data_IF_441473875938
#
_entry.id   IF_441473875938
#
_cell.length_a   1.000
_cell.length_b   1.000
_cell.length_c   1.000
_cell.angle_alpha   90.00
_cell.angle_beta   90.00
_cell.angle_gamma   90.00
#
_symmetry.space_group_name_H-M   'P 1'
#
loop_
_entity.id
_entity.type
_entity.pdbx_description
1 polymer ?
#
# COMPACT_ATOMS: atom_id res chain seq x y z
N UNK A 1 -51.93 -27.77 58.32
CA UNK A 1 -52.77 -27.80 56.87
C UNK A 1 -52.16 -25.79 56.56
N UNK A 2 -51.50 -24.91 56.94
CA UNK A 2 -51.02 -23.98 56.62
C UNK A 2 -49.67 -23.66 56.18
N UNK A 3 -48.92 -24.71 55.73
CA UNK A 3 -47.65 -24.28 54.86
C UNK A 3 -47.79 -24.14 53.72
N UNK A 4 -48.79 -25.71 53.27
CA UNK A 4 -48.93 -25.13 51.60
C UNK A 4 -49.70 -24.73 50.69
N UNK A 5 -50.37 -23.99 51.56
CA UNK A 5 -51.26 -22.71 50.73
C UNK A 5 -50.32 -21.18 50.34
N UNK A 6 -49.47 -21.09 51.11
CA UNK A 6 -48.39 -19.56 51.36
C UNK A 6 -47.95 -20.34 49.87
N UNK A 7 -46.85 -21.72 49.41
CA UNK A 7 -46.47 -21.70 48.44
C UNK A 7 -46.77 -21.74 47.27
N UNK A 8 -48.03 -22.37 47.12
CA UNK A 8 -48.64 -22.07 46.48
C UNK A 8 -49.08 -20.72 45.68
N UNK A 9 -49.44 -19.78 46.56
CA UNK A 9 -49.53 -18.25 45.43
C UNK A 9 -48.19 -17.27 45.40
N UNK A 10 -47.00 -17.66 46.22
CA UNK A 10 -46.20 -17.29 45.99
C UNK A 10 -45.65 -17.57 44.12
N UNK A 11 -45.58 -18.85 44.19
CA UNK A 11 -45.55 -19.39 42.62
C UNK A 11 -46.27 -19.01 41.64
N UNK A 12 -47.62 -18.57 41.88
CA UNK A 12 -48.43 -18.12 40.73
C UNK A 12 -48.61 -16.39 40.69
N UNK A 13 -47.84 -16.03 41.89
CA UNK A 13 -47.53 -14.86 41.77
C UNK A 13 -45.96 -14.29 40.79
N UNK A 14 -45.14 -14.96 41.29
CA UNK A 14 -43.96 -14.87 40.52
C UNK A 14 -43.93 -15.68 38.95
N UNK A 15 -45.28 -16.49 38.36
CA UNK A 15 -45.37 -16.69 37.21
C UNK A 15 -45.83 -16.18 36.31
N UNK A 16 -46.72 -14.86 37.06
CA UNK A 16 -47.43 -13.99 36.54
C UNK A 16 -46.78 -12.37 36.40
N UNK A 17 -45.54 -12.72 37.06
CA UNK A 17 -44.87 -11.24 36.41
C UNK A 17 -43.90 -11.59 35.28
N UNK A 18 -43.52 -13.05 34.84
CA UNK A 18 -43.00 -13.21 33.84
C UNK A 18 -43.46 -13.01 32.78
N UNK A 19 -44.78 -12.68 32.67
CA UNK A 19 -46.15 -13.01 31.77
C UNK A 19 -46.13 -11.65 31.12
N UNK A 20 -45.16 -10.40 31.62
CA UNK A 20 -45.76 -9.13 31.70
C UNK A 20 -44.70 -7.82 30.79
N UNK A 21 -43.53 -8.35 30.32
CA UNK A 21 -41.99 -8.16 30.04
C UNK A 21 -42.62 -8.10 27.62
N UNK A 22 -43.26 -6.48 27.99
CA UNK A 22 -43.99 -6.31 26.48
C UNK A 22 -42.67 -6.97 25.72
N UNK A 23 -42.10 -8.06 25.05
CA UNK A 23 -41.14 -8.08 24.16
C UNK A 23 -41.23 -6.54 23.15
N UNK A 24 -39.87 -5.49 23.68
CA UNK A 24 -39.73 -4.64 22.88
C UNK A 24 -39.33 -5.03 21.02
N UNK A 25 -40.17 -5.42 20.58
CA UNK A 25 -40.37 -5.35 19.18
C UNK A 25 -39.73 -3.87 18.70
N UNK A 26 -37.98 -3.92 18.86
CA UNK A 26 -38.02 -2.69 17.49
C UNK A 26 -38.25 -3.38 16.36
N UNK A 27 -38.99 -2.09 15.88
CA UNK A 27 -39.54 -1.71 14.67
C UNK A 27 -38.49 -1.48 13.79
N UNK A 28 -37.96 -2.85 13.01
CA UNK A 28 -37.09 -2.53 12.36
C UNK A 28 -37.27 -1.76 11.04
N UNK A 29 -36.88 -0.57 10.75
CA UNK A 29 -37.58 0.14 9.41
C UNK A 29 -37.04 -0.60 8.40
N UNK A 30 -38.15 -1.20 8.09
CA UNK A 30 -38.50 -1.96 6.55
C UNK A 30 -37.07 -0.74 5.36
N UNK A 31 -36.75 0.23 5.43
CA UNK A 31 -36.17 0.72 4.47
C UNK A 31 -35.01 0.30 4.62
N UNK A 32 -34.13 -0.20 6.08
CA UNK A 32 -33.05 -0.57 6.29
C UNK A 32 -32.56 -1.82 5.91
N UNK A 33 -32.72 -2.03 4.35
CA UNK A 33 -31.79 -3.72 3.92
C UNK A 33 -30.77 -3.46 3.66
N UNK A 34 -29.78 -4.66 3.58
CA UNK A 34 -28.51 -4.79 3.46
C UNK A 34 -27.90 -3.98 3.14
N UNK A 35 -28.30 -3.05 1.30
CA UNK A 35 -27.51 -2.00 1.40
C UNK A 35 -27.25 -0.98 1.58
N UNK A 36 -28.68 -0.40 2.70
CA UNK A 36 -28.63 0.93 3.41
C UNK A 36 -27.72 0.33 4.67
N UNK A 37 -27.56 -1.01 4.96
CA UNK A 37 -26.39 -1.11 6.50
C UNK A 37 -25.09 -1.22 5.19
N UNK A 38 -25.12 -1.66 4.56
CA UNK A 38 -23.65 -1.40 3.84
C UNK A 38 -23.04 -0.01 3.31
N UNK A 39 -24.25 0.55 3.03
CA UNK A 39 -23.77 2.71 3.35
C UNK A 39 -23.62 2.86 4.26
N UNK A 40 -24.19 2.53 5.38
CA UNK A 40 -23.79 3.47 6.61
C UNK A 40 -22.69 3.19 7.22
N UNK A 41 -22.07 1.71 7.10
CA UNK A 41 -21.22 1.02 7.34
C UNK A 41 -19.90 1.30 6.26
N UNK A 42 -19.90 1.61 5.58
CA UNK A 42 -18.61 2.28 4.63
C UNK A 42 -18.28 3.42 4.53
N UNK A 43 -19.39 4.04 4.29
CA UNK A 43 -19.55 5.79 3.50
C UNK A 43 -18.54 6.73 4.89
N UNK A 44 -18.18 6.43 6.24
CA UNK A 44 -16.87 6.61 6.69
C UNK A 44 -15.52 6.66 6.35
N UNK A 45 -15.30 5.22 5.48
CA UNK A 45 -14.40 4.96 4.38
C UNK A 45 -14.52 6.11 3.57
N UNK A 46 -15.35 6.73 3.02
CA UNK A 46 -15.20 7.23 1.24
C UNK A 46 -15.01 8.29 1.79
N UNK A 47 -13.99 8.81 0.76
CA UNK A 47 -13.44 10.40 0.87
C UNK A 47 -13.28 11.04 -0.29
N UNK A 48 -14.22 12.30 -0.46
CA UNK A 48 -13.30 13.26 -1.68
C UNK A 48 -12.36 13.86 -1.94
N UNK A 49 -11.50 13.34 -3.11
CA UNK A 49 -10.16 13.88 -3.74
C UNK A 49 -10.24 15.17 -4.22
N UNK A 50 -9.86 16.30 -3.83
CA UNK A 50 -10.01 17.65 -4.70
C UNK A 50 -8.15 17.46 -4.85
N UNK A 51 -8.12 18.14 -6.03
CA UNK A 51 -6.83 18.64 -7.16
C UNK A 51 -6.49 19.68 -7.46
N UNK A 52 -5.72 20.48 -7.50
CA UNK A 52 -5.20 21.57 -7.99
C UNK A 52 -4.04 21.29 -9.07
N UNK A 53 -4.08 21.68 -10.28
CA UNK A 53 -3.17 21.45 -11.24
C UNK A 53 -3.21 22.54 -11.87
N UNK A 54 -2.33 23.05 -12.52
CA UNK A 54 -1.31 24.15 -13.29
C UNK A 54 -1.02 23.38 -14.93
N UNK A 55 -2.00 23.67 -15.59
CA UNK A 55 -1.48 22.90 -17.09
C UNK A 55 -1.25 23.41 -18.11
N UNK A 56 -0.14 22.71 -18.48
CA UNK A 56 -0.08 23.18 -20.18
C UNK A 56 0.33 22.15 -21.31
N UNK A 57 -0.43 20.87 -20.83
CA UNK A 57 0.29 20.12 -21.99
C UNK A 57 -1.01 18.81 -22.00
N UNK A 58 -1.11 18.27 -23.31
CA UNK A 58 -1.98 17.14 -23.54
C UNK A 58 -1.49 15.95 -23.45
N UNK A 59 -2.11 14.91 -22.30
CA UNK A 59 -1.85 13.65 -21.75
C UNK A 59 -3.08 12.56 -22.23
N UNK A 60 -2.81 11.36 -22.17
CA UNK A 60 -3.79 10.38 -22.28
C UNK A 60 -4.80 10.02 -21.51
N UNK A 61 -4.69 10.72 -20.07
CA UNK A 61 -5.49 10.84 -19.50
C UNK A 61 -6.17 12.10 -19.84
N UNK A 62 -6.64 12.53 -20.42
CA UNK A 62 -7.28 13.80 -20.73
C UNK A 62 -7.90 13.66 -22.06
N UNK A 63 -7.23 12.58 -22.86
CA UNK A 63 -8.37 12.23 -24.08
C UNK A 63 -8.94 10.98 -23.73
N UNK A 64 -8.72 10.11 -22.55
CA UNK A 64 -9.85 8.94 -21.49
C UNK A 64 -10.91 9.40 -21.38
N UNK A 65 -10.47 11.06 -20.47
CA UNK A 65 -11.33 11.65 -19.50
C UNK A 65 -12.88 12.43 -20.40
N UNK A 66 -12.17 13.24 -22.17
CA UNK A 66 -12.87 13.44 -23.33
C UNK A 66 -13.62 12.53 -23.64
N UNK A 67 -13.25 11.46 -23.65
CA UNK A 67 -13.76 9.98 -24.49
C UNK A 67 -14.61 9.53 -23.57
N UNK A 68 -14.40 9.18 -22.27
CA UNK A 68 -15.29 8.84 -21.65
C UNK A 68 -16.63 9.54 -21.27
N UNK A 69 -15.79 11.52 -20.69
CA UNK A 69 -17.14 12.28 -20.36
C UNK A 69 -17.58 13.64 -21.51
N UNK A 70 -16.90 13.65 -22.61
CA UNK A 70 -17.18 14.36 -23.34
C UNK A 70 -16.90 15.58 -23.18
N UNK A 71 -16.12 15.95 -22.01
CA UNK A 71 -15.32 17.75 -21.91
C UNK A 71 -14.73 17.89 -22.68
N UNK A 72 -14.73 19.32 -22.98
CA UNK A 72 -13.97 20.45 -24.24
C UNK A 72 -12.91 20.85 -23.19
N UNK A 73 -11.69 20.80 -24.25
CA UNK A 73 -10.46 21.36 -23.70
C UNK A 73 -10.35 22.42 -23.81
N UNK A 74 -9.85 23.26 -22.24
CA UNK A 74 -9.11 24.78 -21.94
C UNK A 74 -8.48 25.12 -20.88
N UNK A 75 -7.45 25.57 -21.55
CA UNK A 75 -6.21 26.20 -20.38
C UNK A 75 -6.79 26.75 -19.44
N UNK A 76 -7.18 26.11 -18.38
CA UNK A 76 -7.40 26.59 -17.12
C UNK A 76 -7.10 26.55 -15.70
N UNK A 77 -7.02 26.25 -14.62
CA UNK A 77 -6.72 26.09 -13.86
C UNK A 77 -7.62 24.98 -13.27
N UNK A 78 -7.50 23.58 -13.34
CA UNK A 78 -8.23 22.64 -13.16
C UNK A 78 -8.32 22.25 -12.15
N UNK A 79 -9.43 22.31 -11.31
CA UNK A 79 -9.86 21.03 -9.55
C UNK A 79 -10.00 19.72 -10.43
N UNK A 80 -9.62 18.92 -10.37
CA UNK A 80 -9.83 17.72 -10.92
C UNK A 80 -10.74 17.23 -9.17
N UNK A 81 -11.18 16.98 -9.92
CA UNK A 81 -12.46 16.18 -8.37
C UNK A 81 -13.23 14.42 -8.96
N UNK A 82 -12.41 13.25 -7.92
CA UNK A 82 -12.67 12.16 -7.56
C UNK A 82 -13.28 11.46 -6.76
N UNK A 83 -13.05 10.40 -6.04
CA UNK A 83 -13.32 9.77 -4.59
C UNK A 83 -11.98 8.91 -4.29
N UNK A 84 -12.09 8.56 -3.03
CA UNK A 84 -10.76 8.04 -2.71
C UNK A 84 -11.55 6.68 -1.42
N UNK A 85 -10.76 5.97 -1.16
CA UNK A 85 -11.19 4.88 0.03
C UNK A 85 -10.02 5.16 0.91
N UNK A 86 -10.10 4.98 1.97
CA UNK A 86 -9.39 4.84 3.52
C UNK A 86 -9.22 3.24 3.87
N UNK A 87 -8.24 2.83 3.73
CA UNK A 87 -7.62 1.70 4.05
C UNK A 87 -7.17 0.98 5.05
N UNK A 88 -6.80 1.99 5.97
CA UNK A 88 -6.05 1.95 7.32
C UNK A 88 -6.56 3.35 8.25
N UNK A 89 -6.24 2.49 9.28
CA UNK A 89 -6.82 3.48 10.32
C UNK A 89 -5.80 4.68 10.77
N UNK A 90 -4.95 5.12 10.30
CA UNK A 90 -3.93 5.29 10.55
C UNK A 90 -3.71 6.58 9.41
N UNK A 91 -4.51 6.72 8.17
CA UNK A 91 -4.68 7.17 7.15
C UNK A 91 -4.50 7.12 5.72
N UNK A 92 -4.21 6.06 5.22
CA UNK A 92 -3.53 5.60 4.08
C UNK A 92 -4.49 5.24 3.37
N UNK A 93 -4.95 5.78 2.12
CA UNK A 93 -6.35 5.93 1.12
C UNK A 93 -5.92 5.46 -0.02
N UNK A 94 -6.82 4.71 -0.94
CA UNK A 94 -6.64 4.68 -2.44
C UNK A 94 -7.69 5.42 -3.19
N UNK A 95 -7.39 5.94 -4.50
CA UNK A 95 -7.90 6.67 -5.31
C UNK A 95 -7.16 6.32 -6.74
N UNK A 96 -7.61 6.75 -8.57
CA UNK A 96 -7.04 6.68 -9.04
C UNK A 96 -5.64 7.41 -9.30
N UNK A 97 -5.03 6.68 -9.96
CA UNK A 97 -3.71 7.23 -10.30
C UNK A 97 -4.53 8.47 -11.52
N UNK A 98 -5.31 8.71 -12.35
CA UNK A 98 -5.21 9.58 -12.98
C UNK A 98 -5.88 10.92 -12.10
N UNK A 99 -6.66 10.80 -11.31
CA UNK A 99 -7.23 11.87 -10.39
C UNK A 99 -5.94 12.52 -9.71
N UNK A 100 -4.78 12.02 -9.74
CA UNK A 100 -3.58 12.81 -8.70
C UNK A 100 -2.80 13.20 -9.66
N UNK A 101 -2.43 12.29 -10.88
CA UNK A 101 -1.01 12.43 -11.60
C UNK A 101 -0.43 13.81 -12.13
N UNK A 102 -1.58 14.44 -11.72
CA UNK A 102 -0.99 16.28 -12.38
C UNK A 102 -1.68 17.16 -11.35
N UNK A 103 -1.68 16.24 -9.67
CA UNK A 103 -1.66 17.05 -9.24
C UNK A 103 -0.42 17.91 -8.66
N UNK A 104 -0.56 19.18 -8.46
CA UNK A 104 0.48 20.40 -7.31
C UNK A 104 -0.20 19.64 -6.10
N UNK A 105 -1.13 20.07 -5.70
CA UNK A 105 -1.34 20.10 -4.47
C UNK A 105 -3.28 18.90 -4.55
N UNK A 106 -2.96 17.97 -3.54
CA UNK A 106 -4.20 17.17 -2.78
C UNK A 106 -4.69 17.18 -1.36
N UNK A 107 -5.47 17.40 -1.88
CA UNK A 107 -6.63 17.81 -0.22
C UNK A 107 -7.61 16.31 -0.47
N UNK A 108 -7.76 15.93 0.89
CA UNK A 108 -9.38 14.92 0.95
C UNK A 108 -10.31 15.80 1.72
N UNK A 109 -11.22 15.51 1.36
CA UNK A 109 -12.53 15.73 2.67
C UNK A 109 -13.31 14.71 2.88
N UNK A 110 -13.27 14.28 3.95
CA UNK A 110 -13.73 13.25 4.71
C UNK A 110 -15.56 13.52 4.35
N UNK A 111 -15.86 12.03 5.10
CA UNK A 111 -17.83 11.98 4.10
C UNK A 111 -18.19 13.10 5.30
N UNK A 112 -19.44 12.89 5.32
CA UNK A 112 -20.41 13.76 6.42
C UNK A 112 -20.58 12.57 7.76
N UNK A 113 -20.30 11.68 7.53
CA UNK A 113 -20.85 10.60 8.07
C UNK A 113 -19.48 10.23 8.90
N UNK A 114 -18.32 10.55 8.48
CA UNK A 114 -17.03 10.55 9.03
C UNK A 114 -16.33 12.12 9.47
N UNK A 115 -17.67 13.01 9.55
CA UNK A 115 -17.06 14.36 10.14
C UNK A 115 -16.74 15.28 9.43
N UNK A 116 -16.76 15.19 7.91
CA UNK A 116 -16.76 16.20 6.76
C UNK A 116 -15.63 17.01 7.05
N UNK A 117 -14.64 16.62 7.24
CA UNK A 117 -13.37 17.22 8.01
C UNK A 117 -12.34 17.24 6.64
N UNK A 118 -11.46 18.35 6.29
CA UNK A 118 -10.72 18.55 5.21
C UNK A 118 -9.47 18.37 5.53
N UNK A 119 -8.31 17.61 4.64
CA UNK A 119 -7.21 17.14 5.09
C UNK A 119 -6.28 17.48 3.94
N UNK A 120 -4.85 17.82 4.37
CA UNK A 120 -3.90 17.45 3.40
C UNK A 120 -3.07 16.51 2.87
N UNK A 121 -2.96 15.57 1.67
CA UNK A 121 -2.42 14.28 1.91
C UNK A 121 -1.02 14.56 1.34
N UNK A 122 -0.39 13.51 1.59
CA UNK A 122 0.67 13.16 0.60
C UNK A 122 0.63 11.48 -0.16
N UNK A 123 1.45 11.88 -1.61
CA UNK A 123 1.36 11.16 -1.98
C UNK A 123 2.54 10.00 -1.73
N UNK A 124 2.27 8.28 -1.40
CA UNK A 124 3.16 7.57 -1.17
C UNK A 124 3.75 7.11 -2.51
N UNK A 125 2.30 6.50 -3.18
CA UNK A 125 3.01 5.67 -4.35
C UNK A 125 1.87 5.74 -5.50
N UNK A 126 2.37 6.86 -6.20
CA UNK A 126 1.89 7.04 -7.96
C UNK A 126 1.65 6.01 -9.18
N UNK A 127 0.85 4.91 -8.84
CA UNK A 127 1.25 4.09 -9.65
C UNK A 127 1.93 3.52 -11.03
N UNK A 128 2.18 2.58 -11.70
CA UNK A 128 2.53 2.59 -13.07
C UNK A 128 1.74 2.95 -13.81
N UNK A 129 1.95 2.72 -15.36
CA UNK A 129 1.37 3.59 -16.30
C UNK A 129 0.28 2.01 -16.61
N UNK A 130 0.67 0.94 -15.83
CA UNK A 130 -0.24 -0.42 -15.60
C UNK A 130 -1.65 -0.75 -15.09
N UNK A 131 -1.19 -0.18 -13.96
CA UNK A 131 -2.53 -0.14 -12.89
C UNK A 131 -2.52 1.69 -12.16
N UNK A 132 -4.49 1.86 -12.53
CA UNK A 132 -4.62 3.40 -12.44
C UNK A 132 -5.40 3.22 -11.45
N UNK A 133 -4.18 3.49 -10.28
CA UNK A 133 -4.23 3.33 -8.56
C UNK A 133 -3.29 4.01 -8.05
N UNK A 134 -3.19 4.67 -7.14
CA UNK A 134 -2.36 6.13 -6.85
C UNK A 134 -3.27 5.33 -5.07
N UNK A 135 -1.81 5.28 -4.10
CA UNK A 135 -1.64 5.45 -2.58
C UNK A 135 -1.56 6.62 -2.14
N UNK A 136 -2.37 7.45 -1.25
CA UNK A 136 -1.83 9.03 -0.52
C UNK A 136 -1.93 8.36 0.73
N UNK A 137 -1.07 9.40 1.71
CA UNK A 137 -1.50 9.51 3.05
C UNK A 137 -1.99 10.38 3.52
N UNK A 138 -2.87 10.47 4.42
CA UNK A 138 -3.69 11.67 5.33
C UNK A 138 -2.84 12.27 6.20
N UNK A 139 -3.01 13.41 6.18
CA UNK A 139 -1.80 13.87 7.36
C UNK A 139 -2.78 14.26 8.43
N UNK A 140 -2.28 13.93 9.17
CA UNK A 140 -3.46 13.99 10.70
C UNK A 140 -3.18 15.36 11.13
N UNK A 141 -3.98 16.36 11.80
CA UNK A 141 -4.48 17.38 12.26
C UNK A 141 -3.73 16.96 13.75
N UNK A 142 -4.35 15.78 14.39
CA UNK A 142 -4.31 15.65 15.81
C UNK A 142 -2.61 14.80 15.79
N UNK A 143 -2.30 14.29 16.72
CA UNK A 143 -1.28 12.91 16.71
C UNK A 143 -2.42 12.29 17.33
N UNK A 144 -2.47 10.63 16.92
CA UNK A 144 -3.01 9.68 17.08
C UNK A 144 -4.90 9.68 16.56
N UNK A 145 -4.62 10.82 15.80
CA UNK A 145 -6.05 10.61 14.52
C UNK A 145 -6.38 9.41 14.19
N UNK A 146 -7.45 8.71 14.28
CA UNK A 146 -7.68 7.79 13.64
C UNK A 146 -9.16 7.59 12.43
N UNK A 147 -9.03 6.96 11.69
CA UNK A 147 -9.82 6.97 10.38
C UNK A 147 -10.14 5.72 10.56
N UNK A 148 -11.92 5.51 10.04
CA UNK A 148 -12.16 4.24 9.44
C UNK A 148 -11.72 3.79 8.06
N UNK A 149 -11.25 2.08 8.41
CA UNK A 149 -10.72 2.00 7.36
C UNK A 149 -11.65 0.41 6.87
N UNK A 150 -12.13 0.50 5.46
CA UNK A 150 -12.30 -0.56 4.89
C UNK A 150 -12.00 -1.44 4.85
N UNK A 151 -12.79 -3.02 4.71
CA UNK A 151 -12.11 -4.22 4.96
C UNK A 151 -11.80 -4.69 3.54
N UNK A 152 -10.86 -5.10 3.12
CA UNK A 152 -10.59 -5.71 1.79
C UNK A 152 -10.95 -7.42 1.91
N UNK A 153 -12.16 -7.74 0.43
CA UNK A 153 -12.39 -8.75 0.47
C UNK A 153 -11.95 -9.75 0.12
N UNK A 154 -11.94 -11.62 0.11
CA UNK A 154 -10.99 -12.36 -0.20
C UNK A 154 -10.70 -12.66 -1.86
N UNK A 155 -9.73 -13.00 -2.00
CA UNK A 155 -9.76 -13.25 -3.55
C UNK A 155 -10.67 -14.01 -4.11
N UNK A 156 -10.61 -15.34 -3.30
CA UNK A 156 -11.51 -16.30 -3.51
C UNK A 156 -13.31 -16.50 -3.46
N UNK A 157 -13.45 -15.16 -2.83
CA UNK A 157 -14.75 -14.86 -2.75
C UNK A 157 -15.86 -14.23 -3.33
N UNK A 158 -15.36 -13.63 -4.68
CA UNK A 158 -16.21 -13.24 -5.53
C UNK A 158 -17.15 -14.20 -6.27
N UNK A 159 -18.62 -13.32 -6.43
CA UNK A 159 -19.89 -14.41 -6.83
C UNK A 159 -20.21 -13.77 -8.28
N UNK A 160 -20.51 -14.55 -9.20
CA UNK A 160 -20.67 -13.36 -10.18
C UNK A 160 -22.21 -13.45 -9.85
N UNK A 161 -22.78 -12.30 -10.42
CA UNK A 161 -23.85 -11.97 -10.39
C UNK A 161 -24.23 -11.42 -8.43
N UNK A 162 -23.56 -11.53 -8.09
CA UNK A 162 -23.78 -10.88 -6.15
C UNK A 162 -24.22 -9.34 -6.72
N UNK A 163 -24.74 -8.96 -5.47
CA UNK A 163 -25.23 -7.80 -5.63
C UNK A 163 -23.47 -7.13 -5.21
N UNK A 164 -23.77 -5.46 -6.09
CA UNK A 164 -22.67 -5.05 -5.34
C UNK A 164 -22.92 -3.58 -5.14
N UNK A 165 -22.37 -2.64 -4.37
CA UNK A 165 -22.81 -1.67 -4.47
C UNK A 165 -21.26 -0.41 -4.65
N UNK A 166 -21.20 0.37 -5.64
CA UNK A 166 -20.31 1.54 -6.11
C UNK A 166 -20.82 2.85 -4.65
N UNK A 167 -19.62 2.89 -4.39
CA UNK A 167 -19.87 4.44 -3.58
C UNK A 167 -18.79 5.41 -3.73
N UNK A 168 -19.05 6.68 -4.11
CA UNK A 168 -18.09 8.00 -3.78
C UNK A 168 -18.88 9.48 -2.94
N UNK A 169 -17.91 10.38 -3.23
CA UNK A 169 -17.93 11.40 -2.68
C UNK A 169 -18.19 12.57 -3.52
N UNK A 170 -18.51 12.72 -4.45
CA UNK A 170 -18.68 13.65 -5.95
C UNK A 170 -18.28 15.26 -5.83
N UNK A 171 -17.68 16.03 -5.29
CA UNK A 171 -17.67 17.30 -5.33
C UNK A 171 -17.78 17.53 -4.02
N UNK A 172 -17.85 16.92 -3.27
CA UNK A 172 -17.83 17.04 -1.36
C UNK A 172 -18.82 17.60 -1.73
N UNK A 173 -19.95 17.70 -2.13
CA UNK A 173 -21.16 17.94 -2.22
C UNK A 173 -22.54 17.54 -1.45
N UNK A 174 -21.83 15.91 -1.74
CA UNK A 174 -23.08 14.45 -0.98
C UNK A 174 -22.39 13.41 -1.26
N UNK A 175 -22.62 12.57 -0.49
CA UNK A 175 -22.43 10.92 -0.94
C UNK A 175 -23.38 10.62 -2.20
N UNK A 176 -22.53 9.56 -3.05
CA UNK A 176 -23.19 8.85 -4.15
C UNK A 176 -23.38 7.61 -3.70
N UNK A 177 -24.10 7.11 -4.00
CA UNK A 177 -24.33 5.28 -4.02
C UNK A 177 -25.23 4.73 -5.64
N UNK A 178 -24.46 3.98 -6.22
CA UNK A 178 -25.26 2.96 -7.02
C UNK A 178 -25.27 1.71 -6.84
N UNK A 179 -26.31 0.58 -7.02
CA UNK A 179 -26.29 -0.14 -6.88
C UNK A 179 -26.54 -1.63 -7.95
N UNK A 180 -25.93 -2.10 -7.97
CA UNK A 180 -25.87 -3.55 -9.61
C UNK A 180 -25.72 -4.54 -9.38
N UNK A 181 -24.98 -5.41 -10.01
CA UNK A 181 -24.23 -7.12 -9.98
C UNK A 181 -22.88 -6.85 -9.97
N UNK A 182 -22.34 -8.06 -10.05
CA UNK A 182 -20.88 -8.15 -10.48
C UNK A 182 -21.01 -8.78 -11.69
N UNK A 183 -20.76 -8.20 -12.72
CA UNK A 183 -21.44 -8.87 -14.33
C UNK A 183 -20.42 -10.16 -15.28
N UNK A 184 -19.54 -9.54 -14.16
CA UNK A 184 -17.69 -10.28 -15.02
C UNK A 184 -16.84 -10.17 -14.20
N UNK A 185 -15.96 -11.17 -13.38
CA UNK A 185 -15.13 -11.03 -12.11
C UNK A 185 -13.74 -10.69 -13.28
N UNK A 186 -13.65 -10.99 -14.82
CA UNK A 186 -12.54 -10.72 -15.66
C UNK A 186 -12.67 -10.12 -16.67
N UNK A 187 -12.82 -9.16 -17.18
CA UNK A 187 -13.17 -8.21 -18.21
C UNK A 187 -12.20 -7.57 -19.15
N UNK A 188 -11.53 -8.45 -20.09
CA UNK A 188 -10.36 -7.74 -21.29
C UNK A 188 -11.48 -6.61 -21.98
N UNK A 189 -10.50 -5.31 -21.73
CA UNK A 189 -11.36 -4.09 -22.15
C UNK A 189 -10.58 -3.95 -23.66
N UNK A 190 -11.02 -4.10 -25.03
CA UNK A 190 -10.66 -3.93 -26.29
C UNK A 190 -9.52 -2.59 -26.36
N UNK A 191 -7.76 -3.15 -27.11
CA UNK A 191 -6.77 -2.89 -27.35
C UNK A 191 -7.14 -1.14 -28.10
N UNK A 192 -7.50 -0.34 -27.98
CA UNK A 192 -7.64 1.01 -28.49
C UNK A 192 -6.15 2.09 -28.52
N UNK A 193 -6.20 1.58 -26.79
CA UNK A 193 -5.15 2.30 -26.47
C UNK A 193 -4.26 1.08 -25.56
N UNK A 194 -2.62 1.24 -26.05
CA UNK A 194 -2.19 0.47 -25.49
C UNK A 194 -1.50 0.33 -24.20
N UNK A 195 -2.09 1.39 -23.17
CA UNK A 195 -1.60 2.37 -22.42
C UNK A 195 -2.66 1.63 -20.85
N UNK A 196 -3.31 1.06 -21.05
CA UNK A 196 -4.35 0.72 -19.56
C UNK A 196 -4.14 -1.39 -20.19
N UNK A 197 -3.04 -1.29 -20.37
CA UNK A 197 -2.77 -2.81 -19.74
C UNK A 197 -3.45 -4.04 -19.22
N UNK A 198 -4.85 -3.43 -18.47
CA UNK A 198 -5.51 -4.34 -17.36
C UNK A 198 -6.44 -5.26 -17.98
N UNK A 199 -5.80 -6.68 -18.10
CA UNK A 199 -6.85 -7.92 -18.89
C UNK A 199 -7.87 -7.85 -18.02
N UNK A 200 -7.67 -7.89 -16.72
CA UNK A 200 -8.92 -8.03 -15.55
C UNK A 200 -9.76 -7.48 -14.72
N UNK A 201 -10.54 -6.68 -15.60
CA UNK A 201 -11.40 -5.39 -14.90
C UNK A 201 -12.50 -6.46 -14.49
N UNK A 202 -12.82 -6.06 -13.51
CA UNK A 202 -14.75 -6.27 -12.50
C UNK A 202 -15.35 -5.77 -13.22
N UNK A 203 -16.49 -6.46 -14.18
CA UNK A 203 -17.56 -5.07 -14.87
C UNK A 203 -18.82 -5.42 -13.80
N UNK A 204 -19.73 -4.38 -13.88
CA UNK A 204 -20.83 -4.04 -12.88
C UNK A 204 -21.62 -3.47 -13.68
N UNK A 205 -22.98 -3.71 -13.51
CA UNK A 205 -24.27 -2.66 -13.93
C UNK A 205 -24.83 -1.67 -13.03
N UNK A 206 -23.65 -1.78 -11.89
CA UNK A 206 -23.87 -0.26 -10.93
C UNK A 206 -24.09 1.08 -11.59
N UNK A 207 -24.32 1.89 -11.61
CA UNK A 207 -23.69 2.91 -12.42
C UNK A 207 -22.31 3.82 -11.85
N UNK A 208 -21.63 3.44 -12.77
CA UNK A 208 -20.36 4.54 -12.67
C UNK A 208 -20.27 5.83 -13.32
N UNK A 209 -20.23 6.84 -12.38
CA UNK A 209 -20.72 8.26 -13.46
C UNK A 209 -18.85 8.94 -12.97
N UNK A 210 -18.86 10.67 -13.58
CA UNK A 210 -17.89 11.43 -12.56
C UNK A 210 -18.29 11.51 -11.09
N UNK A 211 -17.47 11.09 -10.44
CA UNK A 211 -17.43 11.79 -9.27
C UNK A 211 -16.96 10.30 -8.24
N UNK A 212 -17.53 9.24 -8.86
CA UNK A 212 -17.47 8.17 -8.02
C UNK A 212 -15.76 7.19 -8.51
N UNK A 213 -15.72 7.59 -9.44
CA UNK A 213 -13.95 7.06 -9.54
C UNK A 213 -13.26 7.82 -8.82
N UNK A 214 -12.21 6.33 -8.57
CA UNK A 214 -11.30 6.03 -7.38
C UNK A 214 -11.99 5.38 -5.61
N UNK A 215 -13.68 5.97 -6.08
CA UNK A 215 -14.28 5.36 -4.98
C UNK A 215 -14.53 3.66 -4.58
N UNK A 216 -14.82 3.14 -3.78
CA UNK A 216 -14.73 1.71 -3.35
C UNK A 216 -16.05 1.17 -4.27
N UNK A 217 -16.08 -0.31 -5.43
CA UNK A 217 -17.02 -1.29 -5.16
C UNK A 217 -17.02 -2.24 -4.05
N UNK A 218 -18.19 -2.26 -3.76
CA UNK A 218 -18.34 -3.53 -2.26
C UNK A 218 -19.34 -4.05 -2.56
N UNK A 219 -19.21 -5.12 -1.84
CA UNK A 219 -19.88 -6.66 -1.78
C UNK A 219 -21.38 -6.37 -0.38
N UNK A 220 -22.19 -7.03 -0.38
CA UNK A 220 -23.12 -6.71 0.66
C UNK A 220 -22.70 -6.93 2.36
N UNK A 221 -21.53 -7.44 2.51
CA UNK A 221 -20.60 -7.39 3.66
C UNK A 221 -19.60 -5.99 3.85
N UNK A 222 -20.08 -5.37 2.88
CA UNK A 222 -19.05 -4.13 3.20
C UNK A 222 -17.80 -4.27 2.45
N UNK A 223 -17.39 -5.21 2.45
CA UNK A 223 -16.04 -5.64 2.13
C UNK A 223 -15.70 -4.64 0.80
N UNK A 224 -14.40 -4.34 0.46
CA UNK A 224 -13.56 -3.84 -0.68
C UNK A 224 -13.23 -4.96 -1.86
N UNK A 225 -14.23 -4.98 -2.81
CA UNK A 225 -13.69 -5.91 -4.04
C UNK A 225 -12.81 -5.08 -4.94
N UNK A 226 -13.28 -4.11 -5.56
CA UNK A 226 -12.54 -3.11 -6.29
C UNK A 226 -12.41 -1.56 -6.29
N UNK A 227 -11.67 -0.93 -7.22
CA UNK A 227 -12.11 0.48 -7.35
C UNK A 227 -12.61 1.03 -8.31
N UNK A 228 -13.24 1.67 -8.25
CA UNK A 228 -14.12 2.31 -9.24
C UNK A 228 -13.44 3.03 -10.18
N UNK A 229 -13.58 2.89 -12.04
CA UNK A 229 -12.54 3.76 -12.77
C UNK A 229 -13.81 4.27 -13.74
N UNK A 230 -14.31 3.60 -14.47
CA UNK A 230 -14.71 4.22 -15.89
C UNK A 230 -16.09 3.72 -15.95
N UNK A 231 -16.75 3.80 -17.14
CA UNK A 231 -17.72 4.06 -17.79
C UNK A 231 -17.69 3.63 -19.26
N UNK A 232 -18.18 2.27 -20.27
CA UNK A 232 -17.43 2.19 -21.62
C UNK A 232 -18.79 3.16 -22.17
N UNK A 233 -17.58 4.37 -23.07
CA UNK A 233 -19.32 5.16 -23.73
C UNK A 233 -19.86 4.65 -24.92
N UNK A 234 -20.84 4.62 -24.85
CA UNK A 234 -22.01 3.84 -26.14
C UNK A 234 -22.28 2.82 -25.69
N UNK A 235 -22.27 2.54 -24.37
CA UNK A 235 -22.91 1.34 -23.48
C UNK A 235 -23.32 1.68 -21.87
N UNK A 236 -24.85 1.46 -22.25
CA UNK A 236 -25.27 1.47 -20.91
C UNK A 236 -25.62 0.14 -19.87
N UNK A 237 -25.29 0.53 -18.84
CA UNK A 237 -25.31 -0.44 -17.76
C UNK A 237 -23.97 -1.27 -17.88
N UNK A 238 -22.48 -0.47 -18.28
CA UNK A 238 -21.08 -1.09 -18.05
C UNK A 238 -20.98 -0.13 -17.32
N UNK A 239 -20.10 -0.61 -16.17
CA UNK A 239 -19.19 -0.26 -14.86
C UNK A 239 -18.07 -1.04 -15.27
N UNK A 240 -16.89 -0.13 -14.91
CA UNK A 240 -15.18 -1.07 -14.90
C UNK A 240 -15.05 -0.72 -13.50
N UNK A 241 -13.98 -1.41 -12.62
CA UNK A 241 -13.19 -1.50 -11.23
C UNK A 241 -12.14 -2.48 -11.67
N UNK A 242 -11.09 -1.48 -10.91
CA UNK A 242 -9.69 -2.39 -10.48
C UNK A 242 -10.28 -3.13 -9.51
N UNK A 243 -10.04 -4.80 -9.76
CA UNK A 243 -9.79 -6.02 -9.17
C UNK A 243 -9.05 -5.68 -7.36
N UNK A 244 -9.39 -6.11 -6.19
CA UNK A 244 -8.92 -5.44 -5.25
C UNK A 244 -7.90 -6.00 -5.27
N UNK A 245 -7.61 -7.43 -5.81
CA UNK A 245 -6.56 -8.57 -6.16
C UNK A 245 -4.83 -7.81 -6.81
N UNK A 246 -5.29 -6.98 -8.03
CA UNK A 246 -4.82 -6.04 -8.42
C UNK A 246 -3.87 -5.12 -7.77
N UNK A 247 -5.28 -4.55 -6.90
CA UNK A 247 -4.80 -3.33 -5.58
C UNK A 247 -3.41 -4.12 -5.05
N UNK A 248 -4.06 -4.85 -4.51
CA UNK A 248 -3.00 -5.61 -3.59
C UNK A 248 -1.88 -6.27 -4.05
N UNK A 249 -1.14 -6.43 -5.27
CA UNK A 249 -0.23 -7.01 -5.76
C UNK A 249 0.08 -5.25 -5.90
N UNK A 250 -0.31 -4.43 -6.35
CA UNK A 250 0.41 -2.79 -6.56
C UNK A 250 0.87 -2.13 -5.35
N UNK A 251 0.01 -3.08 -4.43
CA UNK A 251 0.04 -2.31 -2.94
C UNK A 251 1.53 -3.49 -2.16
N UNK A 252 1.68 -3.95 -2.50
CA UNK A 252 2.53 -5.43 -2.17
C UNK A 252 4.11 -4.75 -1.70
N UNK A 253 4.72 -4.46 -3.06
CA UNK A 253 5.82 -3.55 -3.32
C UNK A 253 5.95 -2.11 -2.72
N UNK A 254 5.06 -1.34 -1.93
CA UNK A 254 5.32 -0.69 -1.37
C UNK A 254 5.42 -0.65 0.23
N UNK A 255 4.62 -1.42 0.78
CA UNK A 255 4.17 -1.43 2.24
C UNK A 255 5.71 -2.39 2.91
N UNK A 256 6.48 -3.21 1.51
CA UNK A 256 7.71 -4.51 1.88
C UNK A 256 8.91 -3.36 2.81
N UNK A 257 9.39 -4.15 3.61
CA UNK A 257 9.95 -3.10 5.04
C UNK A 257 11.48 -3.37 4.03
N UNK A 258 12.10 -3.55 2.89
CA UNK A 258 12.91 -3.66 2.06
C UNK A 258 12.97 -1.95 1.60
N UNK A 259 11.42 -1.35 1.14
CA UNK A 259 11.71 0.14 0.96
C UNK A 259 11.70 0.95 1.71
N UNK A 260 11.71 0.73 3.09
CA UNK A 260 12.35 1.58 4.50
C UNK A 260 13.96 0.51 4.91
N UNK A 261 14.56 0.21 4.10
CA UNK A 261 15.73 -0.14 3.96
C UNK A 261 16.20 -1.17 4.97
N UNK A 262 15.02 -2.06 5.28
CA UNK A 262 14.93 -2.74 5.95
C UNK A 262 14.63 -4.18 6.25
N UNK A 263 16.09 -5.22 6.09
CA UNK A 263 15.79 -6.84 5.22
C UNK A 263 15.20 -7.40 6.45
N UNK A 264 13.98 -8.09 6.08
CA UNK A 264 13.49 -9.24 6.83
C UNK A 264 13.82 -10.62 5.93
N UNK A 265 13.15 -10.55 5.50
CA UNK A 265 13.89 -12.18 4.19
C UNK A 265 12.98 -13.18 4.42
N UNK A 266 12.06 -12.70 4.82
CA UNK A 266 10.56 -13.93 4.34
C UNK A 266 9.46 -12.85 3.30
N UNK A 267 9.39 -13.93 2.60
CA UNK A 267 7.91 -13.03 1.44
C UNK A 267 6.86 -14.34 1.70
N UNK A 268 5.67 -13.42 2.19
CA UNK A 268 4.71 -13.96 2.82
C UNK A 268 3.44 -13.52 1.37
N UNK A 269 2.58 -14.46 1.54
CA UNK A 269 1.29 -14.93 0.49
C UNK A 269 0.43 -13.05 0.93
N UNK A 270 0.37 -12.40 -0.41
CA UNK A 270 -0.54 -11.37 -0.45
C UNK A 270 -1.87 -11.86 -0.24
N UNK A 271 -2.56 -12.88 -0.42
CA UNK A 271 -3.94 -13.14 0.74
C UNK A 271 -3.63 -14.01 1.61
N UNK A 272 -4.92 -13.49 2.40
CA UNK A 272 -4.65 -14.78 3.81
C UNK A 272 -5.40 -16.12 3.38
N UNK A 273 -4.53 -17.11 4.47
CA UNK A 273 -3.88 -16.71 5.28
C UNK A 273 -2.60 -16.27 5.13
N UNK A 274 -1.07 -15.82 6.04
CA UNK A 274 -0.31 -14.88 5.16
C UNK A 274 0.65 -16.17 5.77
N UNK A 275 0.81 -17.02 4.73
CA UNK A 275 1.37 -18.22 4.81
C UNK A 275 3.10 -17.57 3.92
N UNK A 276 3.90 -17.90 4.72
CA UNK A 276 5.50 -18.01 4.00
C UNK A 276 5.85 -18.52 2.92
N UNK A 277 6.10 -18.04 1.58
CA UNK A 277 6.04 -18.74 0.42
C UNK A 277 7.30 -18.47 0.37
N UNK A 278 8.51 -17.98 0.34
CA UNK A 278 9.60 -17.76 0.49
C UNK A 278 10.55 -17.42 1.38
N UNK A 279 11.88 -17.79 1.74
CA UNK A 279 12.62 -17.52 2.65
C UNK A 279 14.09 -17.32 2.11
N UNK A 280 14.52 -16.05 2.26
CA UNK A 280 15.71 -15.67 1.52
C UNK A 280 17.05 -16.29 2.45
N UNK A 281 17.71 -17.14 1.85
CA UNK A 281 19.34 -17.69 2.49
C UNK A 281 19.89 -16.45 3.64
N UNK A 282 20.36 -16.82 4.17
CA UNK A 282 21.30 -15.99 5.50
C UNK A 282 20.77 -14.85 5.89
N UNK A 283 19.03 -14.76 5.68
CA UNK A 283 18.41 -13.72 6.15
C UNK A 283 17.97 -13.65 7.70
N UNK A 284 17.32 -12.61 8.22
CA UNK A 284 16.71 -12.71 9.71
C UNK A 284 16.21 -13.71 9.61
N UNK A 285 14.80 -14.05 9.08
CA UNK A 285 14.22 -14.51 8.67
C UNK A 285 14.19 -15.96 9.13
N UNK A 286 15.04 -16.62 8.50
CA UNK A 286 15.94 -17.86 8.49
C UNK A 286 16.41 -17.88 9.47
N UNK A 287 17.30 -17.16 9.77
CA UNK A 287 18.20 -17.07 11.00
C UNK A 287 17.29 -17.19 12.26
N UNK A 288 16.03 -16.28 12.36
CA UNK A 288 15.27 -16.91 13.16
C UNK A 288 14.30 -18.45 13.22
N UNK A 289 14.50 -18.70 12.14
CA UNK A 289 13.65 -20.02 12.10
C UNK A 289 12.75 -19.93 11.62
N UNK A 290 12.32 -19.16 10.88
CA UNK A 290 11.27 -19.04 10.29
C UNK A 290 10.84 -20.05 8.88
N UNK A 291 10.07 -20.64 8.27
CA UNK A 291 9.93 -22.41 7.41
C UNK A 291 9.47 -21.08 6.35
N UNK A 292 8.95 -22.23 5.35
CA UNK A 292 8.13 -21.99 4.03
C UNK A 292 7.07 -23.03 4.33
N UNK A 293 5.55 -22.38 4.60
CA UNK A 293 5.34 -22.90 4.82
C UNK A 293 4.35 -22.69 6.65
N UNK A 294 5.00 -21.51 7.33
CA UNK A 294 4.49 -21.15 8.18
C UNK A 294 3.23 -20.12 7.97
N UNK A 295 2.16 -20.49 8.60
CA UNK A 295 1.33 -19.47 8.69
C UNK A 295 1.65 -17.99 10.07
N UNK A 296 1.58 -17.00 9.60
CA UNK A 296 1.58 -16.09 10.28
C UNK A 296 0.46 -15.50 11.09
N UNK A 297 0.07 -16.19 12.62
CA UNK A 297 -1.32 -15.97 13.16
C UNK A 297 -1.20 -14.12 13.75
N UNK A 298 0.14 -14.14 14.53
CA UNK A 298 0.56 -12.59 15.01
C UNK A 298 1.21 -11.93 15.39
N UNK A 299 1.54 -10.82 15.20
CA UNK A 299 3.24 -9.81 15.70
C UNK A 299 2.66 -8.95 16.67
N UNK A 300 3.74 -9.26 17.91
CA UNK A 300 3.63 -8.58 18.73
C UNK A 300 2.59 -8.86 19.62
N UNK A 301 1.91 -9.73 19.69
CA UNK A 301 0.69 -10.10 20.11
C UNK A 301 -0.64 -9.63 20.15
N UNK A 302 -0.43 -9.33 18.51
CA UNK A 302 -1.63 -8.47 17.89
C UNK A 302 -1.69 -9.34 16.36
N UNK A 303 -3.55 -10.19 16.31
CA UNK A 303 -3.74 -10.81 14.85
C UNK A 303 -2.69 -10.05 13.66
N UNK A 304 -2.22 -10.61 13.10
CA UNK A 304 -0.94 -10.04 12.09
C UNK A 304 -1.68 -9.70 11.00
N UNK A 305 -3.43 -9.46 11.17
CA UNK A 305 -4.01 -8.95 9.69
C UNK A 305 -3.95 -9.31 8.03
N UNK A 306 -3.98 -8.85 7.74
CA UNK A 306 -3.66 -8.93 6.03
C UNK A 306 -2.22 -8.71 5.46
N UNK A 307 -2.12 -8.92 4.17
CA UNK A 307 -0.54 -8.11 4.03
C UNK A 307 0.29 -7.23 4.43
N UNK A 308 -1.19 -6.13 3.62
CA UNK A 308 -0.67 -4.91 3.63
C UNK A 308 -0.66 -4.04 5.28
N UNK A 309 -1.14 -4.84 6.55
CA UNK A 309 -1.25 -4.18 7.56
C UNK A 309 0.04 -4.97 7.95
N UNK A 310 0.30 -6.58 7.85
CA UNK A 310 1.32 -6.82 8.17
C UNK A 310 2.99 -6.59 7.94
N UNK A 311 2.98 -6.59 6.47
CA UNK A 311 4.24 -5.17 6.07
C UNK A 311 4.68 -3.87 6.59
N UNK A 312 3.45 -3.31 6.96
CA UNK A 312 3.38 -1.81 7.30
C UNK A 312 3.96 -1.92 8.64
N UNK A 313 3.02 -3.21 9.62
CA UNK A 313 3.65 -2.89 11.00
C UNK A 313 4.99 -3.54 10.87
N UNK A 314 5.88 -4.04 9.91
CA UNK A 314 7.19 -4.42 10.23
C UNK A 314 7.91 -3.18 9.41
N UNK A 315 7.89 -2.21 8.06
CA UNK A 315 8.14 -1.45 7.56
C UNK A 315 8.12 0.04 8.97
N UNK A 316 7.16 0.46 9.65
CA UNK A 316 6.96 1.79 9.90
C UNK A 316 7.13 1.73 12.01
N UNK A 317 7.38 0.08 12.03
CA UNK A 317 7.78 0.62 13.52
C UNK A 317 8.94 0.77 13.70
N UNK A 318 9.44 1.87 14.87
CA UNK A 318 10.46 2.22 15.44
C UNK A 318 11.76 0.59 15.53
N UNK A 319 10.97 -0.13 16.08
CA UNK A 319 11.36 -1.36 16.52
C UNK A 319 12.22 -2.17 15.17
N UNK A 320 13.18 -2.68 15.76
CA UNK A 320 13.52 -3.86 14.76
C UNK A 320 13.87 -5.38 14.97
N UNK A 321 12.76 -5.28 16.34
CA UNK A 321 12.39 -6.45 16.83
C UNK A 321 11.13 -7.14 16.78
N UNK A 322 10.46 -8.20 16.36
CA UNK A 322 9.51 -8.81 16.24
C UNK A 322 8.85 -9.85 17.05
N UNK A 323 8.23 -10.28 17.68
CA UNK A 323 7.70 -11.35 18.11
C UNK A 323 6.34 -12.38 17.29
N UNK A 324 7.00 -12.74 16.40
CA UNK A 324 5.61 -13.77 15.25
C UNK A 324 5.41 -14.63 16.25
N UNK A 325 4.32 -15.04 16.04
CA UNK A 325 3.34 -16.52 16.36
C UNK A 325 2.88 -16.78 14.89
N UNK A 326 3.27 -17.96 14.96
CA UNK A 326 3.24 -18.94 13.74
C UNK A 326 2.52 -20.25 13.74
N UNK A 327 1.60 -20.61 13.00
CA UNK A 327 1.04 -21.95 12.98
C UNK A 327 2.22 -22.82 11.57
N UNK A 328 2.87 -23.47 11.98
CA UNK A 328 3.65 -24.82 11.58
C UNK A 328 3.27 -26.51 11.90
N UNK A 329 2.73 -26.68 10.64
CA UNK A 329 2.36 -28.24 10.86
C UNK A 329 0.99 -28.41 12.21
N UNK A 330 0.06 -27.56 12.30
CA UNK A 330 -0.72 -27.47 12.98
C UNK A 330 -0.74 -26.88 14.57
N UNK A 331 1.21 -26.91 14.82
CA UNK A 331 1.73 -26.39 16.39
C UNK A 331 1.69 -24.94 15.92
N UNK A 332 1.66 -23.96 17.33
CA UNK A 332 1.64 -22.86 17.21
C UNK A 332 3.38 -22.50 17.77
N UNK A 333 4.41 -21.80 17.34
CA UNK A 333 4.82 -21.49 17.50
C UNK A 333 5.01 -20.13 17.82
N UNK A 334 5.99 -19.42 18.85
CA UNK A 334 6.53 -18.02 18.99
C UNK A 334 8.06 -17.93 18.23
N UNK A 335 8.45 -16.72 17.17
CA UNK A 335 9.84 -16.99 16.72
C UNK A 335 9.90 -15.56 17.29
N UNK A 336 11.38 -15.19 17.47
CA UNK A 336 11.88 -13.64 17.83
C UNK A 336 12.68 -13.16 16.53
N UNK A 337 12.32 -12.57 15.61
CA UNK A 337 12.95 -11.90 14.26
C UNK A 337 13.80 -10.35 14.71
N UNK A 338 15.04 -10.36 14.50
CA UNK A 338 15.42 -9.01 13.96
C UNK A 338 15.77 -8.73 12.65
N UNK A 339 14.81 -8.03 12.10
CA UNK A 339 15.28 -7.20 11.48
C UNK A 339 16.38 -6.91 11.15
N UNK A 340 17.00 -6.63 9.86
CA UNK A 340 18.86 -6.15 9.23
C UNK A 340 18.66 -4.85 8.45
N UNK A 341 19.24 -3.41 9.10
CA UNK A 341 18.93 -2.72 8.17
C UNK A 341 20.37 -2.13 7.59
N UNK A 342 19.70 -2.12 6.04
CA UNK A 342 20.52 -2.02 4.61
C UNK A 342 22.09 -1.33 5.10
N UNK A 343 22.31 -0.33 5.76
CA UNK A 343 23.67 -0.04 6.42
C UNK A 343 24.26 -0.80 7.22
N UNK A 344 23.95 -1.72 7.96
CA UNK A 344 24.28 -3.35 8.63
C UNK A 344 24.72 -3.92 8.08
N UNK A 345 23.90 -4.35 6.96
CA UNK A 345 24.44 -5.13 5.85
C UNK A 345 25.40 -5.15 5.65
N UNK A 346 25.33 -3.85 4.43
CA UNK A 346 26.24 -3.55 3.88
C UNK A 346 28.35 -3.21 4.74
N UNK A 347 28.19 -2.99 5.74
CA UNK A 347 29.04 -2.95 7.19
C UNK A 347 29.59 -4.38 7.22
N UNK A 348 28.37 -5.45 7.43
CA UNK A 348 29.02 -6.58 7.52
C UNK A 348 29.23 -7.19 6.48
N UNK A 349 28.43 -7.28 5.09
CA UNK A 349 29.27 -7.84 3.85
C UNK A 349 30.45 -7.69 3.19
N UNK A 350 30.71 -6.24 3.07
CA UNK A 350 31.60 -5.41 2.33
C UNK A 350 32.42 -4.51 3.29
N UNK A 351 31.80 -3.98 4.83
CA UNK A 351 33.07 -3.72 5.45
C UNK A 351 32.72 -1.97 5.28
N UNK A 352 32.30 -1.34 4.74
CA UNK A 352 31.57 0.27 4.33
C UNK A 352 30.56 1.15 5.23
N UNK A 353 30.54 1.82 5.11
CA UNK A 353 29.45 2.93 5.75
C UNK A 353 29.11 3.36 4.50
N UNK A 354 28.02 2.82 3.91
CA UNK A 354 27.22 3.75 2.77
C UNK A 354 26.40 4.90 3.23
N UNK A 355 25.95 6.27 2.01
CA UNK A 355 25.44 7.32 2.14
C UNK A 355 24.37 7.24 0.76
N UNK A 356 23.27 7.47 0.63
CA UNK A 356 22.58 7.73 -0.25
C UNK A 356 22.84 8.94 -0.59
N UNK A 357 22.79 8.96 -2.06
CA UNK A 357 23.24 10.73 -2.72
C UNK A 357 21.71 11.07 -3.21
N UNK A 358 21.31 12.13 -2.08
CA UNK A 358 19.92 12.69 -2.23
C UNK A 358 20.52 13.98 -3.17
N UNK A 359 19.22 14.94 -3.49
CA UNK A 359 19.78 16.15 -4.40
C UNK A 359 20.33 17.06 -3.93
N UNK A 360 20.15 17.31 -2.05
CA UNK A 360 20.66 17.92 -1.11
C UNK A 360 22.30 17.57 -0.82
N UNK A 361 22.72 16.47 -0.92
CA UNK A 361 24.06 15.95 -0.72
C UNK A 361 25.04 16.28 -1.93
N UNK A 362 24.23 15.68 -3.31
CA UNK A 362 24.66 15.90 -4.01
C UNK A 362 25.26 17.96 -4.42
N UNK A 363 24.10 18.34 -4.50
CA UNK A 363 24.39 19.88 -4.27
C UNK A 363 25.32 20.43 -3.54
N UNK A 364 25.22 19.77 -1.75
CA UNK A 364 26.48 20.22 -0.90
C UNK A 364 27.75 19.91 -1.39
N UNK A 365 28.01 18.69 -1.96
CA UNK A 365 29.24 18.54 -2.08
C UNK A 365 29.75 18.67 -3.64
N UNK A 366 28.83 19.64 -4.32
CA UNK A 366 28.72 20.11 -6.26
C UNK A 366 29.00 18.84 -6.93
N UNK A 367 28.95 17.86 -6.57
CA UNK A 367 28.99 16.36 -7.40
C UNK A 367 28.38 16.89 -9.10
N UNK A 368 27.43 17.40 -8.51
CA UNK A 368 26.22 17.64 -10.03
C UNK A 368 27.11 18.18 -11.05
N UNK A 369 27.89 19.28 -10.76
CA UNK A 369 28.98 19.92 -11.54
C UNK A 369 30.21 19.05 -11.45
N UNK A 370 30.40 18.36 -11.00
CA UNK A 370 31.86 17.40 -10.97
C UNK A 370 32.21 15.82 -11.65
N UNK A 371 31.12 16.29 -12.82
CA UNK A 371 31.09 14.49 -13.52
C UNK A 371 29.46 14.38 -13.65
N UNK A 372 28.34 14.83 -13.32
CA UNK A 372 27.30 14.56 -13.71
C UNK A 372 26.55 13.34 -12.25
N UNK A 373 27.39 13.14 -11.58
CA UNK A 373 26.92 12.40 -10.68
C UNK A 373 25.64 12.89 -9.70
N UNK A 374 24.46 12.08 -9.88
CA UNK A 374 23.82 12.49 -9.55
C UNK A 374 22.18 11.33 -8.91
N UNK A 375 22.93 9.66 -8.81
CA UNK A 375 22.69 8.92 -7.99
C UNK A 375 23.45 8.25 -7.79
N UNK A 376 23.55 7.18 -6.78
CA UNK A 376 24.77 6.47 -6.35
C UNK A 376 24.86 6.34 -4.96
N UNK A 377 25.26 5.82 -4.33
CA UNK A 377 25.95 5.48 -2.90
C UNK A 377 27.48 5.79 -2.62
N UNK A 378 27.58 6.88 -1.51
CA UNK A 378 29.06 7.94 -1.44
C UNK A 378 29.41 6.85 0.11
N UNK A 379 30.71 6.47 -0.38
CA UNK A 379 31.61 5.26 0.73
C UNK A 379 31.64 6.82 1.52
N UNK A 380 31.12 6.79 2.74
CA UNK A 380 31.44 7.39 3.72
C UNK A 380 32.41 6.94 4.78
N UNK A 381 32.82 5.55 4.86
CA UNK A 381 33.64 4.97 5.65
C UNK A 381 34.03 3.93 5.11
N UNK A 382 35.53 2.90 5.24
CA UNK A 382 35.63 1.82 5.30
C UNK A 382 35.98 1.42 6.33
N UNK A 383 35.99 0.19 6.78
CA UNK A 383 36.43 -0.58 8.02
C UNK A 383 37.72 -0.93 7.34
N UNK A 384 38.85 -0.71 8.22
CA UNK A 384 39.94 -1.07 8.72
C UNK A 384 40.58 -2.72 8.20
N UNK A 385 41.27 -3.26 7.48
CA UNK A 385 41.33 -4.54 7.09
C UNK A 385 40.34 -5.51 7.08
N UNK A 386 39.02 -4.57 6.74
CA UNK A 386 37.62 -5.34 5.79
C UNK A 386 37.96 -5.79 4.19
N UNK A 387 36.95 -6.13 3.67
CA UNK A 387 36.59 -6.33 2.80
C UNK A 387 36.45 -5.33 1.19
N UNK A 388 36.74 -4.11 1.72
CA UNK A 388 36.76 -3.23 1.07
C UNK A 388 38.12 -2.56 0.82
N UNK A 389 38.25 -2.19 1.99
CA UNK A 389 39.89 -1.83 1.98
C UNK A 389 40.68 -2.80 1.38
N UNK A 390 40.84 -4.04 1.54
CA UNK A 390 41.33 -4.76 0.64
C UNK A 390 41.35 -5.05 -0.96
N UNK A 391 39.95 -4.39 -1.07
CA UNK A 391 39.52 -4.03 -2.74
C UNK A 391 40.21 -2.43 -3.05
N UNK A 392 40.79 -1.84 -2.14
CA UNK A 392 41.37 -0.61 -2.28
C UNK A 392 40.11 0.56 -2.63
N UNK A 393 38.79 -0.02 -1.91
CA UNK A 393 37.32 0.93 -1.52
C UNK A 393 38.38 1.80 -0.80
N UNK A 394 37.95 3.24 -1.26
CA UNK A 394 38.17 4.66 -0.24
C UNK A 394 37.03 5.04 0.05
N UNK A 395 36.88 6.27 1.46
CA UNK A 395 36.34 7.43 1.15
C UNK A 395 35.79 8.17 0.20
N UNK A 396 34.84 8.70 0.06
CA UNK A 396 33.77 9.34 -1.41
C UNK A 396 34.73 8.82 -2.58
N UNK A 397 34.68 7.32 -2.07
CA UNK A 397 34.23 6.70 -3.88
C UNK A 397 32.52 6.61 -3.66
N UNK A 398 31.97 6.47 -4.88
CA UNK A 398 30.27 6.64 -5.85
C UNK A 398 30.33 4.80 -6.23
N UNK A 399 29.50 4.43 -5.03
CA UNK A 399 29.08 2.52 -5.97
C UNK A 399 28.14 2.79 -7.03
N UNK A 400 27.60 2.98 -8.10
CA UNK A 400 26.74 3.41 -9.29
C UNK A 400 26.32 1.47 -9.95
N UNK A 401 27.45 0.91 -9.17
CA UNK A 401 27.17 -0.52 -9.97
C UNK A 401 27.27 -1.85 -9.31
N UNK A 402 26.85 -2.75 -9.03
CA UNK A 402 27.11 -4.08 -8.65
C UNK A 402 26.88 -5.40 -9.38
N UNK A 403 27.46 -6.15 -10.30
CA UNK A 403 27.40 -6.61 -10.94
C UNK A 403 27.33 -6.15 -12.34
N UNK A 404 25.94 -6.99 -12.85
CA UNK A 404 25.47 -6.07 -14.30
C UNK A 404 24.66 -4.92 -13.56
N UNK A 405 24.01 -4.66 -12.14
CA UNK A 405 23.17 -3.90 -11.89
C UNK A 405 23.10 -2.45 -11.44
N UNK A 406 22.47 -1.66 -12.29
CA UNK A 406 22.72 -0.27 -11.60
C UNK A 406 22.67 -0.09 -10.12
N UNK A 407 23.29 1.10 -9.54
CA UNK A 407 23.14 1.35 -8.05
C UNK A 407 22.93 2.53 -8.17
N UNK A 408 21.45 3.15 -7.48
CA UNK A 408 21.07 4.31 -7.62
C UNK A 408 20.86 4.89 -5.76
N UNK A 409 20.41 3.91 -5.03
CA UNK A 409 19.97 4.11 -3.91
C UNK A 409 20.46 2.98 -2.58
N UNK A 410 19.90 2.55 -1.80
CA UNK A 410 19.97 1.66 -0.74
C UNK A 410 19.18 -0.11 -1.56
N UNK A 411 17.85 0.15 -2.19
CA UNK A 411 17.33 -0.68 -2.53
C UNK A 411 18.16 -1.67 -3.50
N UNK A 412 18.27 -0.81 -4.79
CA UNK A 412 19.25 -0.72 -6.01
C UNK A 412 20.26 -2.02 -5.59
N UNK A 413 21.34 -1.65 -4.27
CA UNK A 413 22.13 -2.60 -4.04
C UNK A 413 22.08 -3.53 -2.78
N UNK A 414 20.93 -3.18 -2.17
CA UNK A 414 20.52 -4.68 -1.48
C UNK A 414 20.08 -5.89 -2.50
N UNK A 415 19.12 -5.42 -3.38
CA UNK A 415 18.49 -6.45 -4.65
C UNK A 415 19.66 -7.14 -5.08
N UNK A 416 21.15 -6.39 -5.28
CA UNK A 416 21.92 -7.04 -6.08
C UNK A 416 23.24 -7.96 -5.26
N UNK A 417 22.72 -8.10 -4.04
CA UNK A 417 23.83 -8.44 -3.05
C UNK A 417 22.98 -9.21 -2.42
N UNK A 418 21.36 -9.15 -1.82
CA UNK A 418 21.00 -10.32 -1.09
C UNK A 418 20.93 -11.95 -1.67
N UNK A 419 21.34 -11.75 -3.33
CA UNK A 419 21.59 -13.18 -3.45
C UNK A 419 22.72 -13.91 -3.72
N UNK A 420 23.53 -12.87 -3.09
CA UNK A 420 25.25 -13.44 -3.24
C UNK A 420 25.71 -14.07 -1.70
N UNK A 421 26.23 -15.38 -2.07
CA UNK A 421 26.39 -15.92 -0.85
C UNK A 421 28.13 -14.90 -0.35
N UNK A 422 28.15 -15.71 0.99
CA UNK A 422 28.85 -15.24 1.26
C UNK A 422 30.47 -15.53 1.16
N UNK A 423 31.57 -14.91 0.89
CA UNK A 423 32.38 -15.33 0.28
C UNK A 423 32.24 -14.97 -1.46
N UNK A 424 31.77 -15.03 -2.11
CA UNK A 424 30.93 -14.65 -3.26
C UNK A 424 32.28 -13.58 -3.70
N UNK A 425 32.66 -13.36 -4.73
CA UNK A 425 33.37 -11.88 -5.47
C UNK A 425 32.18 -11.00 -6.04
N UNK A 426 31.74 -9.73 -5.43
CA UNK A 426 31.03 -8.54 -5.38
C UNK A 426 32.09 -7.58 -6.43
N UNK A 427 31.85 -7.85 -7.95
CA UNK A 427 31.93 -6.75 -8.75
C UNK A 427 31.40 -5.30 -8.58
N UNK A 428 32.48 -3.98 -8.36
CA UNK A 428 31.88 -2.63 -8.09
C UNK A 428 31.91 -1.91 -8.96
N UNK A 429 30.96 -1.12 -9.64
CA UNK A 429 31.20 -0.01 -10.71
C UNK A 429 31.12 1.01 -9.87
N UNK A 430 32.44 1.80 -9.73
CA UNK A 430 32.42 3.00 -8.95
C UNK A 430 32.96 4.13 -10.04
N UNK A 431 32.39 5.47 -8.91
CA UNK A 431 33.30 6.49 -9.61
C UNK A 431 34.10 7.37 -8.39
N UNK A 432 35.33 7.22 -8.74
CA UNK A 432 36.56 7.42 -8.16
C UNK A 432 36.81 8.92 -8.35
N UNK A 433 37.28 9.54 -7.07
CA UNK A 433 37.69 11.29 -7.19
C UNK A 433 38.98 11.52 -7.44
N UNK A 434 39.11 12.48 -8.52
CA UNK A 434 40.23 13.06 -9.09
C UNK A 434 40.35 14.30 -8.04
N UNK A 435 41.75 14.30 -7.36
CA UNK A 435 41.71 14.69 -6.38
C UNK A 435 43.11 15.76 -6.69
N UNK A 436 43.11 16.79 -6.30
CA UNK A 436 44.48 17.93 -6.19
C UNK A 436 44.64 18.30 -4.64
N UNK A 437 45.17 17.68 -3.88
CA UNK A 437 45.37 18.27 -2.76
C UNK A 437 44.05 17.57 -1.62
N UNK A 438 43.28 18.34 -0.96
CA UNK A 438 41.74 18.14 -0.53
C UNK A 438 40.89 18.40 -1.19
N UNK A 439 40.59 18.61 -2.27
CA UNK A 439 39.95 19.69 -3.39
C UNK A 439 39.58 18.34 -4.64
N UNK A 440 38.25 17.91 -4.42
CA UNK A 440 37.81 16.80 -5.22
C UNK A 440 37.38 17.84 -6.80
N UNK A 441 38.71 17.60 -7.61
CA UNK A 441 37.99 18.05 -9.30
C UNK A 441 37.03 17.14 -10.17
N UNK A 442 36.79 16.33 -10.18
CA UNK A 442 35.39 15.45 -10.84
C UNK A 442 35.46 14.13 -10.39
N UNK A 443 35.35 13.38 -10.99
CA UNK A 443 34.74 11.31 -10.53
C UNK A 443 35.59 10.78 -11.91
N UNK A 444 36.15 9.52 -11.98
CA UNK A 444 36.17 8.68 -13.36
C UNK A 444 35.69 7.42 -13.00
N UNK A 445 35.29 7.00 -13.49
CA UNK A 445 34.76 5.48 -14.18
C UNK A 445 35.84 4.74 -13.48
N UNK A 446 35.77 4.21 -12.89
CA UNK A 446 36.45 2.65 -12.23
C UNK A 446 35.91 1.21 -11.71
N UNK A 447 36.13 0.01 -11.61
CA UNK A 447 35.84 -0.89 -11.16
C UNK A 447 36.78 -1.81 -9.84
N UNK A 448 36.20 -2.24 -9.12
CA UNK A 448 36.59 -3.17 -7.99
C UNK A 448 35.73 -4.09 -7.57
N UNK A 449 36.70 -5.55 -7.42
CA UNK A 449 36.23 -6.78 -6.76
C UNK A 449 36.01 -6.59 -5.37
N UNK A 450 35.20 -6.99 -4.91
CA UNK A 450 35.19 -7.13 -3.24
C UNK A 450 34.33 -8.38 -2.81
N UNK A 451 35.38 -9.47 -2.03
CA UNK A 451 34.91 -10.53 -1.49
C UNK A 451 34.24 -9.96 -0.19
N UNK A 452 33.23 -10.77 -0.25
CA UNK A 452 31.64 -10.68 0.53
C UNK A 452 32.23 -11.16 1.94
N UNK A 453 32.25 -11.35 3.41
CA UNK A 453 32.33 -11.55 4.71
C UNK A 453 30.89 -12.29 4.63
#
# INVERSE_FOLDING_TARGET
MTNQRIHAICLWVALSVLAGVPALHATTDIRRDAVVQVVEDVMPSVVNVATESIVESRDIYDELWRRFYGYPSRPEVRSSLGSGVIISDDGYLLTNLHVVKRANRIQVKLSDAAGGGVYDVQPVYVGTTTIDVALLKIIPKKTGEKFKAIRFARDDDLLLGETVVALGNPFGLGESVSKGILSSKRRAVPKENEELRMENWLQTDASINPGNSGGPLVDLRGDLIGINVAVYQGAQGIGFAIPVTDVREALADVFNPETASRWFGAHVSVTPPLVIKKVDPESPAEQAGLKIGDDIMSVNGKPAGDYIEFNRTLRDSPKMTFDLTVAREGEVQDVHVRMLPFAELFRERLGVDLQELTGDLVSQLGLGNLGGVESGLLVSRVEKGGPAEKASLQEYFVVNGIGNHPVRNYLDAFWALADMKIGASAQLAVLVPRTRGNVILGYQQGETEVRLR
#
